data_IF_146456083425
#
_entry.id   IF_146456083425
#
_cell.length_a   1.000
_cell.length_b   1.000
_cell.length_c   1.000
_cell.angle_alpha   90.00
_cell.angle_beta   90.00
_cell.angle_gamma   90.00
#
_symmetry.space_group_name_H-M   'P 1'
#
loop_
_entity.id
_entity.type
_entity.pdbx_description
1 polymer ?
#
# COMPACT_ATOMS: atom_id res chain seq x y z
N UNK A 1 -8.89 10.42 26.14
CA UNK A 1 -8.12 9.44 25.91
C UNK A 1 -6.93 9.63 25.05
N UNK A 2 -5.80 8.86 25.99
CA UNK A 2 -4.77 9.09 25.24
C UNK A 2 -4.49 8.83 23.98
N UNK A 3 -3.74 9.37 22.87
CA UNK A 3 -3.99 8.81 21.49
C UNK A 3 -2.34 7.35 21.94
N UNK A 4 -2.27 6.51 21.26
CA UNK A 4 -1.73 5.42 21.12
C UNK A 4 -0.90 6.00 20.33
N UNK A 5 -0.48 7.00 19.60
CA UNK A 5 0.53 7.02 18.81
C UNK A 5 1.03 9.23 18.86
N UNK A 6 1.77 9.66 19.12
CA UNK A 6 2.09 10.57 19.42
C UNK A 6 3.23 11.39 18.58
N UNK A 7 3.41 11.02 17.52
CA UNK A 7 4.19 11.22 16.60
C UNK A 7 3.51 11.68 15.05
N UNK A 8 4.30 12.46 14.33
CA UNK A 8 3.71 12.78 12.97
C UNK A 8 3.83 11.54 12.47
N UNK A 9 2.60 11.45 11.53
CA UNK A 9 2.76 10.10 10.37
C UNK A 9 1.81 10.91 8.87
N UNK A 10 2.90 10.52 7.64
CA UNK A 10 2.79 10.72 6.57
C UNK A 10 2.56 9.64 5.64
N UNK A 11 0.89 9.15 5.65
CA UNK A 11 0.93 7.53 5.20
C UNK A 11 0.31 8.09 3.61
N UNK A 12 0.78 7.38 2.84
CA UNK A 12 0.62 6.65 1.01
C UNK A 12 -0.50 5.53 0.96
N UNK A 13 -1.52 6.41 0.90
CA UNK A 13 -2.82 5.41 0.97
C UNK A 13 -3.04 5.09 -0.44
N UNK A 14 -3.31 3.47 -0.35
CA UNK A 14 -3.23 2.60 -1.30
C UNK A 14 -4.05 1.28 -1.24
N UNK A 15 -5.14 1.36 -0.18
CA UNK A 15 -5.90 0.59 -0.42
C UNK A 15 -7.26 0.25 -0.85
N UNK A 16 -7.71 1.07 -1.97
CA UNK A 16 -8.63 0.82 -2.39
C UNK A 16 -8.47 -0.52 -3.70
N UNK A 17 -9.48 -1.40 -3.01
CA UNK A 17 -9.96 -2.12 -3.51
C UNK A 17 -10.78 -1.84 -4.90
N UNK A 18 -12.50 -2.49 -4.87
CA UNK A 18 -13.10 -1.66 -5.57
C UNK A 18 -13.03 -0.76 -6.66
N UNK A 19 -12.77 0.45 -6.15
CA UNK A 19 -12.66 1.64 -6.79
C UNK A 19 -11.35 1.00 -8.27
N UNK A 20 -10.34 0.93 -6.90
CA UNK A 20 -8.99 0.54 -8.03
C UNK A 20 -9.30 -0.37 -9.27
N UNK A 21 -9.92 -1.43 -8.67
CA UNK A 21 -10.15 -2.11 -10.18
C UNK A 21 -11.31 -1.64 -11.15
N UNK A 22 -12.49 -1.16 -10.66
CA UNK A 22 -13.47 -0.73 -11.28
C UNK A 22 -13.30 0.54 -12.51
N UNK A 23 -12.42 1.34 -11.88
CA UNK A 23 -11.90 2.83 -12.45
C UNK A 23 -10.63 2.89 -12.78
N UNK A 24 -9.70 2.09 -12.24
CA UNK A 24 -8.35 1.87 -13.29
C UNK A 24 -8.08 1.60 -14.28
N UNK A 25 -8.34 -0.23 -13.72
CA UNK A 25 -8.16 -1.21 -14.85
C UNK A 25 -9.79 -1.19 -15.75
N UNK A 26 -10.72 -0.87 -15.21
CA UNK A 26 -11.99 -1.31 -16.12
C UNK A 26 -12.82 -2.40 -15.69
N UNK A 27 -12.60 -3.35 -15.10
CA UNK A 27 -12.68 -4.50 -14.47
C UNK A 27 -14.38 -4.56 -13.86
N UNK A 28 -14.80 -5.08 -14.22
CA UNK A 28 -16.69 -5.10 -13.43
C UNK A 28 -16.79 -6.18 -12.75
N UNK A 29 -17.65 -6.50 -12.07
CA UNK A 29 -17.76 -7.95 -10.66
C UNK A 29 -15.82 -8.34 -9.92
N UNK A 30 -15.89 -9.44 -10.11
CA UNK A 30 -14.72 -9.77 -9.36
C UNK A 30 -13.50 -10.57 -10.50
N UNK A 31 -12.38 -10.30 -10.09
CA UNK A 31 -11.17 -10.06 -11.23
C UNK A 31 -11.12 -11.55 -11.50
N UNK A 32 -10.59 -11.72 -12.58
CA UNK A 32 -10.25 -12.70 -12.62
C UNK A 32 -8.35 -13.03 -12.26
N UNK A 33 -7.62 -14.41 -12.43
CA UNK A 33 -6.49 -14.02 -12.09
C UNK A 33 -5.40 -13.63 -12.79
N UNK A 34 -5.70 -13.20 -14.09
CA UNK A 34 -4.82 -11.95 -14.69
C UNK A 34 -5.20 -11.06 -15.01
N UNK A 35 -6.36 -10.76 -14.15
CA UNK A 35 -6.66 -9.66 -14.16
C UNK A 35 -6.18 -8.92 -12.27
N UNK A 36 -6.41 -10.14 -11.51
CA UNK A 36 -5.87 -10.02 -10.16
C UNK A 36 -4.54 -9.56 -10.12
N UNK A 37 -3.37 -10.55 -11.08
CA UNK A 37 -2.15 -10.10 -11.03
C UNK A 37 -1.84 -8.83 -11.38
N UNK A 38 -2.45 -8.23 -12.52
CA UNK A 38 -2.00 -6.42 -12.44
C UNK A 38 -2.35 -5.73 -11.74
N UNK A 39 -3.44 -5.68 -10.86
CA UNK A 39 -3.87 -5.29 -9.52
C UNK A 39 -2.52 -4.96 -8.40
N UNK A 40 -2.13 -6.30 -8.33
CA UNK A 40 -0.91 -6.39 -7.75
C UNK A 40 -0.03 -5.97 -8.13
N UNK A 41 0.48 -6.13 -9.44
CA UNK A 41 1.59 -5.53 -9.97
C UNK A 41 1.48 -4.14 -9.76
N UNK A 42 0.68 -3.35 -10.46
CA UNK A 42 0.39 -1.92 -10.07
C UNK A 42 0.38 -1.51 -8.46
N UNK A 43 0.16 -2.20 -7.59
CA UNK A 43 0.66 -1.40 -6.27
C UNK A 43 1.77 -2.45 -5.82
N UNK A 44 2.39 -2.63 -6.18
CA UNK A 44 4.00 -3.62 -5.87
C UNK A 44 4.62 -1.55 -6.57
N UNK A 45 3.90 -1.67 -7.91
CA UNK A 45 4.82 -0.20 -8.52
C UNK A 45 4.58 0.98 -7.33
N UNK A 46 3.83 1.07 -7.29
CA UNK A 46 3.14 2.21 -5.99
C UNK A 46 4.28 2.16 -4.53
N UNK A 47 4.29 1.21 -4.35
CA UNK A 47 5.27 0.80 -2.99
C UNK A 47 7.09 0.97 -3.46
N UNK A 48 7.60 0.29 -4.80
CA UNK A 48 8.61 0.42 -5.21
C UNK A 48 8.91 2.27 -5.39
N UNK A 49 7.66 2.93 -5.61
CA UNK A 49 8.06 4.32 -5.53
C UNK A 49 8.00 5.26 -4.31
N UNK A 50 7.07 4.18 -3.11
CA UNK A 50 7.54 4.67 -1.95
C UNK A 50 8.98 4.55 -1.16
N UNK A 51 9.80 3.28 -1.86
CA UNK A 51 10.76 2.51 -0.97
C UNK A 51 11.90 3.96 -1.88
N UNK A 52 11.82 3.99 -3.09
CA UNK A 52 12.63 5.19 -3.50
C UNK A 52 12.45 6.15 -2.52
N UNK A 53 11.73 6.74 -2.57
CA UNK A 53 11.20 8.51 -1.82
C UNK A 53 11.76 8.18 -0.43
N UNK A 54 11.76 6.88 0.05
CA UNK A 54 12.59 6.77 1.29
C UNK A 54 13.84 7.01 0.89
N UNK A 55 14.77 5.98 0.12
CA UNK A 55 16.39 6.10 -0.30
C UNK A 55 16.60 7.45 -0.89
N UNK A 56 15.76 8.15 -1.33
CA UNK A 56 15.96 9.85 -1.74
C UNK A 56 16.06 11.20 -0.26
N UNK A 57 15.56 10.28 0.41
CA UNK A 57 15.47 11.40 1.70
C UNK A 57 14.75 11.28 2.52
N UNK A 58 13.14 11.11 2.40
CA UNK A 58 12.17 10.71 2.68
C UNK A 58 12.13 10.04 4.01
N UNK A 59 11.41 10.45 5.23
CA UNK A 59 11.80 9.96 6.56
C UNK A 59 11.33 8.15 6.73
N UNK A 60 12.22 7.74 7.14
CA UNK A 60 11.89 6.46 7.71
C UNK A 60 11.04 5.75 8.72
N UNK A 61 11.06 7.17 9.78
CA UNK A 61 10.52 7.42 10.76
C UNK A 61 9.11 7.88 10.78
N UNK A 62 8.52 8.74 9.65
CA UNK A 62 7.10 9.55 9.97
C UNK A 62 6.56 8.99 8.62
N UNK A 63 7.26 8.18 8.00
CA UNK A 63 6.18 8.07 6.24
C UNK A 63 6.21 6.60 6.69
N UNK A 64 5.04 6.25 6.09
CA UNK A 64 4.30 5.20 6.07
C UNK A 64 3.40 4.42 4.78
N UNK A 65 3.39 3.20 4.54
CA UNK A 65 1.80 2.97 3.56
C UNK A 65 0.91 2.51 4.26
N UNK A 66 0.24 2.77 3.55
CA UNK A 66 -1.56 1.79 3.66
C UNK A 66 -1.83 1.12 2.51
N UNK A 67 -2.05 -0.08 2.81
CA UNK A 67 -2.10 -1.31 1.64
C UNK A 67 -3.47 -2.03 2.00
N UNK A 68 -4.22 -2.42 1.07
CA UNK A 68 -5.01 -3.73 1.71
C UNK A 68 -4.77 -5.38 1.75
N UNK A 69 -5.58 -5.70 2.14
CA UNK A 69 -4.95 -7.56 2.12
C UNK A 69 -5.34 -8.39 0.71
N UNK A 70 -6.55 -7.79 0.14
CA UNK A 70 -6.57 -8.80 -1.07
C UNK A 70 -5.60 -8.63 -1.99
N UNK A 71 -5.23 -7.43 -2.59
CA UNK A 71 -3.65 -7.30 -3.19
C UNK A 71 -3.07 -6.65 -2.84
N UNK A 72 -2.79 -6.19 -1.39
CA UNK A 72 -1.51 -6.12 -0.97
C UNK A 72 -0.67 -6.29 -0.47
N UNK A 73 -1.06 -7.58 0.20
CA UNK A 73 -0.18 -8.98 1.17
C UNK A 73 0.85 -9.18 1.07
N UNK A 74 1.52 -9.17 -0.18
CA UNK A 74 3.19 -9.08 -0.71
C UNK A 74 3.64 -7.71 -0.06
N UNK A 75 3.34 -6.99 -0.42
CA UNK A 75 3.72 -5.40 -0.30
C UNK A 75 4.02 -5.02 1.37
N UNK A 76 2.66 -5.56 1.52
CA UNK A 76 2.62 -5.19 3.44
C UNK A 76 3.71 -6.03 4.05
N UNK A 77 3.77 -7.45 3.79
CA UNK A 77 4.75 -8.29 3.79
C UNK A 77 6.29 -7.85 4.01
N UNK A 78 6.21 -7.75 2.67
CA UNK A 78 7.86 -6.97 2.42
C UNK A 78 7.97 -5.37 3.07
N UNK A 79 6.83 -4.69 3.04
CA UNK A 79 7.19 -3.76 3.90
C UNK A 79 7.87 -3.98 5.14
N UNK A 80 6.79 -4.54 6.17
CA UNK A 80 6.90 -5.02 7.22
C UNK A 80 8.59 -5.42 7.77
N UNK A 81 9.30 -6.27 7.05
CA UNK A 81 10.54 -7.06 6.26
C UNK A 81 11.55 -5.59 6.14
N UNK A 82 11.46 -4.76 5.49
CA UNK A 82 12.37 -3.51 5.09
C UNK A 82 12.20 -2.54 6.84
N UNK A 83 11.43 -2.89 7.41
CA UNK A 83 11.47 -2.27 8.66
C UNK A 83 10.38 -0.71 8.52
N UNK A 84 9.70 -0.62 7.68
CA UNK A 84 9.06 0.33 7.09
C UNK A 84 7.28 0.55 7.89
N UNK A 85 7.37 1.85 7.95
CA UNK A 85 5.60 1.79 8.81
C UNK A 85 4.36 1.26 7.61
N UNK A 86 4.37 0.18 8.16
CA UNK A 86 3.07 -0.19 6.95
C UNK A 86 1.50 -0.34 7.97
N UNK A 87 0.27 0.24 7.42
CA UNK A 87 -1.05 -0.57 7.68
C UNK A 87 -1.60 -0.47 6.82
N UNK A 88 -2.52 -1.57 7.26
CA UNK A 88 -3.69 -2.20 6.54
C UNK A 88 -4.94 -1.93 7.37
N UNK A 89 -6.05 -1.70 6.29
CA UNK A 89 -7.57 -1.92 6.96
C UNK A 89 -7.98 -2.93 7.70
N UNK A 90 -8.78 -2.51 8.90
CA UNK A 90 -9.16 -3.91 9.63
C UNK A 90 -10.82 -4.22 8.39
#
# INVERSE_FOLDING_TARGET
MALGYDQQLFILAFDHRGSFQKKMFGIPGDPSPEESAKIIDAKALIAEGFARALSEGASTQSCGLLVDEQFGAAVAKAGVAAGQIVAMPV
#
